data_IF_466976901828
#
_entry.id   IF_466976901828
#
_cell.length_a   1.000
_cell.length_b   1.000
_cell.length_c   1.000
_cell.angle_alpha   90.00
_cell.angle_beta   90.00
_cell.angle_gamma   90.00
#
_symmetry.space_group_name_H-M   'P 1'
#
loop_
_entity.id
_entity.type
_entity.pdbx_description
1 polymer ?
#
# COMPACT_ATOMS: atom_id res chain seq x y z
N UNK A 1 33.44 13.09 -7.30
CA UNK A 1 32.82 12.55 -8.61
C UNK A 1 31.98 11.78 -8.22
N UNK A 2 32.21 10.78 -7.16
CA UNK A 2 31.23 10.06 -6.97
C UNK A 2 29.59 10.14 -6.26
N UNK A 3 29.68 11.30 -5.26
CA UNK A 3 28.41 11.65 -4.83
C UNK A 3 27.53 12.43 -6.13
N UNK A 4 28.43 13.03 -7.21
CA UNK A 4 27.14 13.63 -8.33
C UNK A 4 26.35 12.74 -9.12
N UNK A 5 27.10 11.73 -9.16
CA UNK A 5 26.66 10.23 -9.99
C UNK A 5 25.37 9.91 -9.45
N UNK A 6 25.23 9.79 -8.07
CA UNK A 6 24.03 9.07 -7.68
C UNK A 6 22.89 10.17 -7.88
N UNK A 7 23.62 11.42 -7.31
CA UNK A 7 22.24 12.35 -8.00
C UNK A 7 21.12 12.35 -9.03
N UNK A 8 22.63 12.34 -10.43
CA UNK A 8 21.79 12.38 -11.63
C UNK A 8 20.96 11.21 -11.99
N UNK A 9 21.36 9.87 -11.41
CA UNK A 9 20.81 8.83 -11.54
C UNK A 9 19.41 8.64 -10.61
N UNK A 10 18.95 9.79 -9.81
CA UNK A 10 17.96 9.48 -9.03
C UNK A 10 16.97 10.68 -10.06
N UNK A 11 17.58 11.66 -10.60
CA UNK A 11 16.97 12.85 -11.66
C UNK A 11 16.66 12.38 -12.68
N UNK A 12 17.24 10.90 -13.23
CA UNK A 12 16.78 10.72 -14.32
C UNK A 12 15.70 9.75 -14.16
N UNK A 13 14.91 9.30 -13.35
CA UNK A 13 14.13 9.02 -13.13
C UNK A 13 12.85 9.45 -13.30
N UNK A 14 13.10 11.05 -13.25
CA UNK A 14 11.44 11.64 -13.54
C UNK A 14 11.91 12.39 -14.71
N UNK A 15 12.01 12.27 -15.77
CA UNK A 15 11.98 13.13 -16.91
C UNK A 15 11.45 11.78 -17.89
N UNK A 16 11.25 10.50 -17.78
CA UNK A 16 10.90 9.81 -19.04
C UNK A 16 9.34 10.40 -19.33
N UNK A 17 9.47 11.27 -20.33
CA UNK A 17 8.41 11.61 -20.66
C UNK A 17 7.45 10.53 -21.52
N UNK A 18 6.31 10.10 -21.02
CA UNK A 18 5.14 9.67 -21.70
C UNK A 18 4.61 8.52 -20.72
N UNK A 19 4.97 8.40 -19.04
CA UNK A 19 4.82 7.42 -18.27
C UNK A 19 3.82 8.45 -17.26
N UNK A 20 2.44 7.91 -16.82
CA UNK A 20 1.34 8.74 -16.30
C UNK A 20 1.68 8.24 -14.52
N UNK A 21 3.12 8.89 -14.11
CA UNK A 21 3.26 8.67 -12.74
C UNK A 21 2.41 9.42 -11.94
N UNK A 22 1.41 8.52 -10.36
CA UNK A 22 0.87 9.29 -9.75
C UNK A 22 1.45 9.34 -8.02
N UNK A 23 1.91 10.21 -7.74
CA UNK A 23 2.69 10.19 -6.50
C UNK A 23 1.67 11.05 -5.46
N UNK A 24 1.34 10.55 -4.01
CA UNK A 24 0.54 11.09 -3.41
C UNK A 24 1.44 11.28 -2.20
N UNK A 25 1.13 11.86 -0.60
CA UNK A 25 1.36 12.48 0.29
C UNK A 25 0.06 11.89 1.47
N UNK A 26 -0.20 11.61 2.09
CA UNK A 26 -1.65 10.85 2.94
C UNK A 26 -0.84 10.95 4.57
N UNK A 27 -1.58 11.95 5.21
CA UNK A 27 -1.36 12.22 6.49
C UNK A 27 -2.65 11.28 7.22
N UNK A 28 -2.28 10.42 8.26
CA UNK A 28 -3.74 9.84 9.15
C UNK A 28 -3.52 10.25 10.26
N UNK A 29 -4.59 9.82 11.27
CA UNK A 29 -4.82 9.94 12.68
C UNK A 29 -5.08 8.85 12.95
N UNK A 30 -4.68 7.81 13.75
CA UNK A 30 -5.29 6.50 13.86
C UNK A 30 -6.05 6.44 15.56
N UNK A 31 -7.50 6.62 15.58
CA UNK A 31 -8.37 6.40 16.67
C UNK A 31 -8.09 5.63 17.29
N UNK A 32 -7.30 3.94 17.35
CA UNK A 32 -7.62 3.00 17.81
C UNK A 32 -5.98 3.03 18.32
N UNK A 33 -5.06 3.25 17.38
CA UNK A 33 -3.49 3.41 18.12
C UNK A 33 -3.59 4.31 19.00
N UNK A 34 -3.99 5.73 18.18
CA UNK A 34 -3.88 7.06 19.16
C UNK A 34 -1.90 7.57 18.44
N UNK A 35 -2.27 7.59 17.62
CA UNK A 35 -1.01 8.48 16.65
C UNK A 35 -1.14 8.27 15.09
N UNK A 36 -0.10 9.64 14.97
CA UNK A 36 -0.15 10.09 13.14
C UNK A 36 0.75 8.86 12.56
N UNK A 37 0.21 8.46 11.49
CA UNK A 37 0.98 8.10 10.62
C UNK A 37 0.88 8.57 8.93
N UNK A 38 2.15 9.30 8.44
CA UNK A 38 2.41 9.32 7.26
C UNK A 38 2.97 8.43 5.74
N UNK A 39 1.98 8.20 4.67
CA UNK A 39 2.38 7.64 3.63
C UNK A 39 2.97 8.31 2.49
N UNK A 40 3.85 8.08 1.90
CA UNK A 40 3.96 8.57 0.84
C UNK A 40 3.77 7.13 -0.82
N UNK A 41 3.23 7.34 -1.15
CA UNK A 41 2.36 6.28 -2.26
C UNK A 41 2.70 6.79 -4.03
N UNK A 42 3.47 6.02 -4.40
CA UNK A 42 3.30 6.29 -5.81
C UNK A 42 2.88 4.84 -7.04
N UNK A 43 2.93 5.35 -7.91
CA UNK A 43 1.90 4.48 -9.10
C UNK A 43 3.04 5.28 -10.14
N UNK A 44 3.63 4.26 -10.75
CA UNK A 44 4.18 4.65 -12.45
C UNK A 44 3.76 3.39 -13.11
N UNK A 45 3.54 4.02 -14.46
CA UNK A 45 2.94 3.01 -15.69
C UNK A 45 4.00 3.04 -16.62
N UNK A 46 4.50 2.10 -17.48
CA UNK A 46 4.92 2.04 -18.60
C UNK A 46 4.83 1.52 -19.65
N UNK A 47 5.61 1.08 -20.63
CA UNK A 47 5.23 0.12 -21.86
C UNK A 47 5.41 -1.82 -21.54
N UNK A 48 6.20 -1.78 -19.49
CA UNK A 48 5.78 -3.30 -19.52
C UNK A 48 5.33 -3.60 -18.79
N UNK A 49 4.63 -2.49 -18.07
CA UNK A 49 3.45 -2.52 -16.93
C UNK A 49 3.87 -1.65 -16.04
N UNK A 50 3.37 -1.92 -14.83
CA UNK A 50 3.40 -1.18 -13.39
C UNK A 50 4.54 -1.08 -12.29
N UNK A 51 4.92 0.07 -11.72
CA UNK A 51 5.24 0.11 -10.39
C UNK A 51 4.15 0.76 -9.42
N UNK A 52 4.28 -0.33 -8.51
CA UNK A 52 3.20 0.41 -7.22
C UNK A 52 4.15 0.41 -6.28
N UNK A 53 4.76 1.57 -5.12
CA UNK A 53 4.71 1.53 -4.11
C UNK A 53 4.29 2.53 -2.83
N UNK A 54 4.74 2.15 -1.73
CA UNK A 54 4.44 2.92 -0.40
C UNK A 54 5.44 2.88 0.86
N UNK A 55 5.29 3.85 1.20
CA UNK A 55 6.28 4.08 2.70
C UNK A 55 5.31 4.34 3.79
N UNK A 56 5.43 4.06 4.83
CA UNK A 56 4.47 4.56 6.00
C UNK A 56 5.78 4.89 6.63
N UNK A 57 5.09 5.76 7.86
CA UNK A 57 6.12 6.35 9.45
C UNK A 57 5.01 6.51 9.91
N UNK A 58 4.95 5.56 11.27
CA UNK A 58 3.82 6.15 12.28
C UNK A 58 5.12 6.54 13.08
N UNK A 59 4.35 7.72 14.65
CA UNK A 59 4.31 8.77 14.71
C UNK A 59 4.31 8.26 16.25
N UNK A 60 4.87 7.50 16.93
CA UNK A 60 4.56 6.86 18.27
C UNK A 60 5.52 7.00 19.30
N UNK A 61 7.09 7.40 18.73
CA UNK A 61 8.21 7.43 20.05
C UNK A 61 8.15 8.49 20.74
N UNK A 62 7.67 8.44 21.98
CA UNK A 62 7.22 9.44 22.81
C UNK A 62 8.45 9.60 24.33
N UNK A 63 8.53 10.68 24.38
CA UNK A 63 9.43 10.89 25.58
C UNK A 63 8.78 10.69 26.97
N UNK A 64 9.67 10.84 28.12
CA UNK A 64 9.04 10.76 29.55
C UNK A 64 7.74 11.85 29.55
N UNK A 65 7.45 12.95 28.97
CA UNK A 65 6.65 13.83 29.29
C UNK A 65 5.23 13.74 28.16
N UNK A 66 5.25 12.25 27.85
CA UNK A 66 4.43 12.09 26.65
C UNK A 66 4.67 12.54 25.45
N UNK A 67 5.32 13.84 24.83
CA UNK A 67 5.39 13.72 23.58
C UNK A 67 6.42 13.58 22.28
N UNK A 68 5.55 13.41 21.20
CA UNK A 68 6.09 13.09 20.36
C UNK A 68 7.21 13.31 19.97
N UNK A 69 8.55 12.12 19.49
CA UNK A 69 9.91 12.73 19.36
C UNK A 69 10.54 12.26 18.25
N UNK A 70 9.88 11.23 17.65
CA UNK A 70 10.27 10.58 16.67
C UNK A 70 9.28 9.92 15.71
N UNK A 71 9.55 9.41 14.71
CA UNK A 71 8.60 7.80 14.32
C UNK A 71 8.81 6.79 14.55
N UNK A 72 8.24 5.77 14.92
CA UNK A 72 8.31 4.51 16.02
C UNK A 72 8.27 3.28 15.01
N UNK A 73 7.82 3.60 13.96
CA UNK A 73 7.67 3.04 12.82
C UNK A 73 8.02 2.89 11.08
N UNK A 74 7.98 2.28 10.66
CA UNK A 74 7.88 2.37 8.76
C UNK A 74 7.39 0.71 8.36
N UNK A 75 7.17 0.81 7.44
CA UNK A 75 6.40 0.07 6.47
C UNK A 75 6.63 0.30 5.02
N UNK A 76 7.47 -0.81 4.13
CA UNK A 76 7.27 0.14 2.98
C UNK A 76 7.12 -1.55 2.13
N UNK A 77 6.61 -1.38 1.05
CA UNK A 77 6.13 -1.86 -0.05
C UNK A 77 6.48 -1.28 -1.52
N UNK A 78 6.85 -2.74 -2.27
CA UNK A 78 7.16 -2.13 -3.69
C UNK A 78 7.00 -3.36 -4.51
N UNK A 79 5.99 -3.20 -5.55
CA UNK A 79 5.28 -4.29 -6.37
C UNK A 79 5.59 -4.14 -7.65
N UNK A 80 5.80 -4.81 -8.80
CA UNK A 80 6.14 -4.46 -9.85
C UNK A 80 5.61 -6.05 -11.16
N UNK A 81 4.63 -5.03 -11.47
CA UNK A 81 3.54 -5.98 -12.27
C UNK A 81 4.83 -5.92 -13.93
N UNK A 82 4.55 -7.02 -14.35
CA UNK A 82 4.85 -7.04 -15.82
C UNK A 82 4.22 -7.94 -16.55
N UNK A 83 3.40 -6.68 -18.07
CA UNK A 83 2.50 -7.02 -18.87
C UNK A 83 3.18 -6.82 -20.17
N UNK A 84 3.98 -7.47 -21.14
CA UNK A 84 4.34 -7.62 -22.30
C UNK A 84 3.28 -7.96 -23.66
N UNK A 85 2.36 -8.43 -22.99
CA UNK A 85 1.45 -9.42 -23.78
C UNK A 85 0.21 -8.33 -24.21
N UNK A 86 0.01 -6.89 -24.11
CA UNK A 86 -0.59 -5.85 -24.08
C UNK A 86 -2.08 -6.42 -25.18
N UNK A 87 -1.12 -5.89 -26.21
CA UNK A 87 -1.97 -6.82 -27.27
C UNK A 87 -2.74 -7.99 -27.38
N UNK A 88 -2.81 -8.76 -26.87
CA UNK A 88 -2.80 -10.32 -26.75
C UNK A 88 -4.82 -10.62 -25.38
N UNK A 89 -4.90 -11.76 -26.20
CA UNK A 89 -5.90 -12.74 -25.11
C UNK A 89 -6.16 -12.29 -23.57
N UNK A 90 -4.37 -12.70 -23.54
CA UNK A 90 -4.49 -12.55 -21.96
C UNK A 90 -3.76 -11.32 -21.66
N UNK A 91 -4.05 -10.51 -22.06
CA UNK A 91 -3.82 -8.74 -21.40
C UNK A 91 -4.03 -8.22 -20.17
N UNK A 92 -5.23 -9.01 -19.57
CA UNK A 92 -5.91 -9.03 -18.28
C UNK A 92 -4.75 -9.69 -17.26
N UNK A 93 -3.87 -9.92 -17.89
CA UNK A 93 -3.02 -10.91 -16.92
C UNK A 93 -1.94 -9.87 -16.72
N UNK A 94 -1.02 -10.31 -15.53
CA UNK A 94 0.15 -9.85 -15.35
C UNK A 94 1.10 -10.41 -13.99
N UNK A 95 2.21 -10.85 -14.20
CA UNK A 95 3.08 -11.36 -13.65
C UNK A 95 3.28 -10.07 -12.74
N UNK A 96 3.35 -10.79 -11.14
CA UNK A 96 3.60 -9.61 -10.43
C UNK A 96 4.80 -9.91 -9.53
N UNK A 97 6.27 -8.89 -9.31
CA UNK A 97 6.97 -9.15 -7.86
C UNK A 97 7.05 -8.14 -7.19
N UNK A 98 7.08 -8.65 -6.30
CA UNK A 98 6.94 -7.59 -4.41
C UNK A 98 7.85 -7.94 -3.30
N UNK A 99 8.32 -6.98 -2.93
CA UNK A 99 9.08 -7.23 -1.60
C UNK A 99 8.54 -5.94 -1.12
N UNK A 100 8.34 -6.65 0.42
CA UNK A 100 7.71 -5.28 1.50
C UNK A 100 8.46 -5.99 2.51
N UNK A 101 8.64 -5.08 3.92
CA UNK A 101 8.88 -5.17 5.19
C UNK A 101 9.15 -3.78 5.76
N UNK A 102 9.67 -4.09 7.06
CA UNK A 102 9.06 -2.23 8.02
C UNK A 102 10.29 -2.75 9.40
N UNK A 103 10.44 -1.84 10.05
CA UNK A 103 11.10 -1.86 11.33
C UNK A 103 9.93 -1.04 12.14
N UNK A 104 9.64 -1.74 13.85
CA UNK A 104 9.32 -0.96 14.71
C UNK A 104 10.40 -0.75 15.42
N UNK A 105 9.67 0.22 16.85
CA UNK A 105 10.64 0.30 17.90
C UNK A 105 10.91 -1.34 18.76
N UNK A 106 11.85 -1.34 18.62
CA UNK A 106 12.64 -2.94 19.35
C UNK A 106 12.76 -4.36 18.80
N UNK A 107 11.66 -4.15 17.68
CA UNK A 107 11.50 -5.16 16.26
C UNK A 107 11.49 -5.08 15.12
N UNK A 108 11.85 -6.22 14.87
CA UNK A 108 11.72 -5.94 12.70
C UNK A 108 10.23 -6.45 12.34
N UNK A 109 9.46 -6.07 11.44
CA UNK A 109 8.42 -6.65 10.65
C UNK A 109 8.65 -7.30 9.62
N UNK A 110 8.48 -9.08 9.58
CA UNK A 110 8.87 -9.94 8.99
C UNK A 110 9.07 -9.30 7.05
N UNK A 111 9.86 -9.28 6.58
CA UNK A 111 10.06 -8.78 5.22
C UNK A 111 9.92 -10.30 4.58
N UNK A 112 9.01 -10.06 3.15
CA UNK A 112 8.77 -11.01 2.08
C UNK A 112 9.26 -10.90 0.63
N UNK A 113 9.35 -11.26 -0.03
CA UNK A 113 9.12 -11.31 -1.26
C UNK A 113 8.46 -12.08 -1.91
N UNK A 114 7.48 -11.32 -2.58
CA UNK A 114 6.42 -12.61 -3.47
C UNK A 114 6.65 -12.11 -4.85
N UNK A 115 5.53 -13.39 -5.51
CA UNK A 115 5.46 -13.54 -6.99
C UNK A 115 4.39 -14.19 -7.12
N UNK A 116 3.62 -13.73 -8.24
CA UNK A 116 2.60 -14.65 -8.76
C UNK A 116 2.16 -13.84 -10.18
N UNK A 117 0.62 -13.87 -10.39
CA UNK A 117 -0.29 -13.41 -10.80
C UNK A 117 -1.29 -12.18 -10.49
N UNK A 118 -1.28 -11.40 -11.56
CA UNK A 118 -2.01 -10.05 -11.39
C UNK A 118 -3.66 -10.55 -12.15
N UNK A 119 -4.80 -10.59 -12.01
CA UNK A 119 -6.01 -10.07 -13.15
C UNK A 119 -6.91 -9.09 -12.92
N UNK A 120 -6.60 -8.09 -14.02
CA UNK A 120 -7.08 -6.81 -14.05
C UNK A 120 -8.13 -6.51 -14.29
N UNK A 121 -9.39 -6.00 -13.91
CA UNK A 121 -10.53 -5.65 -14.05
C UNK A 121 -10.47 -4.42 -14.22
N UNK A 122 -11.81 -3.75 -15.09
CA UNK A 122 -11.81 -2.53 -15.24
C UNK A 122 -12.94 -2.21 -16.18
N UNK A 123 -13.89 -1.11 -15.74
CA UNK A 123 -14.79 -0.59 -16.79
C UNK A 123 -14.11 0.19 -17.62
N UNK A 124 -14.62 0.33 -18.87
CA UNK A 124 -14.04 1.15 -20.11
C UNK A 124 -13.50 2.38 -20.50
N UNK A 125 -14.01 2.94 -19.28
CA UNK A 125 -13.43 4.47 -18.75
C UNK A 125 -12.12 4.47 -17.46
N UNK A 126 -11.72 3.42 -17.20
CA UNK A 126 -11.21 3.11 -16.35
C UNK A 126 -11.61 3.57 -14.66
N UNK A 127 -12.75 4.26 -14.60
CA UNK A 127 -12.61 4.83 -13.38
C UNK A 127 -13.01 4.14 -12.06
N UNK A 128 -13.13 2.80 -12.96
CA UNK A 128 -13.53 1.59 -11.83
C UNK A 128 -12.60 0.25 -12.12
N UNK A 129 -11.57 -0.27 -11.26
CA UNK A 129 -10.76 -1.36 -11.25
C UNK A 129 -11.05 -1.61 -9.92
N UNK A 130 -10.71 -3.37 -10.45
CA UNK A 130 -10.25 -4.38 -9.65
C UNK A 130 -9.04 -4.78 -9.79
N UNK A 131 -8.55 -5.02 -8.64
CA UNK A 131 -7.31 -6.44 -9.01
C UNK A 131 -7.36 -7.67 -8.11
N UNK A 132 -7.17 -9.02 -8.76
CA UNK A 132 -6.90 -10.25 -7.77
C UNK A 132 -5.89 -10.55 -8.06
N UNK A 133 -5.04 -11.22 -6.77
CA UNK A 133 -3.60 -11.44 -7.31
C UNK A 133 -4.00 -13.10 -6.24
N UNK A 134 -2.86 -13.48 -7.01
CA UNK A 134 -2.86 -15.24 -6.34
C UNK A 134 -0.88 -14.93 -6.61
N UNK A 135 -0.14 -14.64 -4.75
CA UNK A 135 1.04 -14.66 -5.16
C UNK A 135 1.96 -15.94 -3.77
N UNK A 136 2.90 -16.49 -4.36
CA UNK A 136 3.63 -17.10 -3.33
C UNK A 136 4.33 -15.99 -2.34
N UNK A 137 4.08 -16.34 -1.41
CA UNK A 137 4.81 -15.59 -0.26
C UNK A 137 5.91 -16.11 0.70
N UNK A 138 7.02 -15.65 0.03
CA UNK A 138 8.20 -15.88 1.24
C UNK A 138 9.04 -15.37 2.26
N UNK A 139 8.72 -15.31 3.20
CA UNK A 139 9.13 -14.66 4.43
C UNK A 139 10.53 -14.42 4.52
N UNK A 140 11.63 -13.87 4.66
CA UNK A 140 12.96 -13.81 5.21
C UNK A 140 12.99 -14.28 6.38
N UNK A 141 13.85 -15.32 6.81
CA UNK A 141 13.86 -16.02 8.04
C UNK A 141 12.51 -16.51 8.92
N UNK A 142 11.61 -16.55 8.20
CA UNK A 142 10.58 -17.39 8.83
C UNK A 142 9.57 -18.85 7.93
N UNK A 143 9.60 -19.83 8.35
CA UNK A 143 8.49 -20.55 7.22
C UNK A 143 6.95 -20.01 7.28
N UNK A 144 6.15 -19.98 6.59
CA UNK A 144 4.85 -19.97 6.47
C UNK A 144 4.20 -21.91 6.25
N UNK A 145 3.03 -21.83 7.07
CA UNK A 145 2.00 -22.48 7.08
C UNK A 145 1.90 -23.37 5.44
N UNK A 146 1.55 -22.12 4.54
CA UNK A 146 1.17 -22.18 3.42
C UNK A 146 1.73 -20.82 2.94
N UNK A 147 2.65 -21.15 2.13
CA UNK A 147 3.68 -19.53 1.42
C UNK A 147 2.39 -19.14 0.09
N UNK A 148 1.10 -18.89 0.67
CA UNK A 148 0.70 -18.17 -0.63
C UNK A 148 -0.06 -16.92 -0.22
N UNK A 149 -0.63 -15.81 -0.51
CA UNK A 149 -1.42 -14.51 0.18
C UNK A 149 -2.20 -14.51 -1.74
N UNK A 150 -3.41 -14.29 -1.15
CA UNK A 150 -4.48 -13.74 -2.28
C UNK A 150 -5.03 -12.34 -2.00
N UNK A 151 -4.85 -11.52 -2.99
CA UNK A 151 -5.02 -10.14 -2.65
C UNK A 151 -6.21 -9.72 -3.70
N UNK A 152 -6.80 -8.55 -3.13
CA UNK A 152 -7.66 -8.18 -4.15
C UNK A 152 -7.32 -6.15 -3.78
N UNK A 153 -7.25 -4.97 -4.84
CA UNK A 153 -7.40 -4.15 -4.83
C UNK A 153 -8.45 -3.37 -5.63
N UNK A 154 -8.60 -2.73 -5.25
CA UNK A 154 -10.03 -1.69 -6.11
C UNK A 154 -9.90 -0.22 -6.04
N UNK A 155 -10.71 0.57 -7.40
CA UNK A 155 -10.50 1.86 -7.35
C UNK A 155 -12.08 2.14 -7.99
N UNK A 156 -12.43 3.18 -7.31
CA UNK A 156 -14.29 3.67 -8.11
C UNK A 156 -13.90 4.82 -7.55
N UNK A 157 -13.95 5.81 -8.58
CA UNK A 157 -14.03 7.25 -9.11
C UNK A 157 -15.81 7.43 -9.33
N UNK A 158 -16.02 8.53 -8.86
CA UNK A 158 -17.43 9.22 -8.34
C UNK A 158 -17.96 8.13 -8.07
N UNK A 159 -17.77 7.79 -6.72
CA UNK A 159 -18.69 6.52 -6.42
C UNK A 159 -20.43 7.36 -6.08
N UNK A 160 -21.15 6.48 -6.31
CA UNK A 160 -22.50 6.77 -6.46
C UNK A 160 -23.15 8.08 -7.51
N UNK A 161 -21.88 8.54 -8.12
CA UNK A 161 -22.08 9.03 -8.75
C UNK A 161 -21.96 10.54 -8.59
N UNK A 162 -21.33 10.48 -7.14
CA UNK A 162 -20.97 11.68 -6.34
C UNK A 162 -19.72 12.41 -7.21
N UNK A 163 -19.59 13.42 -8.04
CA UNK A 163 -17.67 13.80 -8.49
C UNK A 163 -17.01 13.98 -7.30
N UNK A 164 -15.98 13.77 -7.61
CA UNK A 164 -14.37 13.70 -6.79
C UNK A 164 -14.93 12.78 -5.38
N UNK A 165 -15.88 11.92 -5.43
CA UNK A 165 -15.91 10.86 -4.10
C UNK A 165 -15.28 9.67 -4.79
N UNK A 166 -14.17 9.10 -4.17
CA UNK A 166 -12.75 7.88 -4.26
C UNK A 166 -13.36 6.72 -3.69
N UNK A 167 -13.42 5.89 -3.61
CA UNK A 167 -13.13 4.77 -2.63
C UNK A 167 -12.24 3.49 -3.44
N UNK A 168 -10.99 3.27 -2.43
CA UNK A 168 -10.08 2.46 -3.09
C UNK A 168 -9.88 1.89 -1.81
N UNK A 169 -8.93 0.66 -1.89
CA UNK A 169 -8.57 -0.16 -0.74
C UNK A 169 -7.78 -0.99 -1.02
N UNK A 170 -7.43 -2.28 -0.27
CA UNK A 170 -7.11 -3.65 -0.40
C UNK A 170 -7.94 -4.31 0.47
N UNK A 171 -7.72 -5.65 0.12
CA UNK A 171 -7.79 -6.99 1.33
C UNK A 171 -6.83 -8.16 0.73
N UNK A 172 -6.13 -8.68 2.07
CA UNK A 172 -5.13 -9.22 1.99
C UNK A 172 -5.44 -10.91 2.95
N UNK A 173 -5.28 -11.82 2.26
CA UNK A 173 -5.07 -12.84 2.85
C UNK A 173 -3.83 -14.06 2.97
N UNK A 174 -3.38 -14.30 3.93
CA UNK A 174 -1.99 -14.92 3.96
C UNK A 174 -2.18 -15.68 5.03
N UNK A 175 -1.01 -16.48 5.37
CA UNK A 175 -0.98 -17.80 6.29
C UNK A 175 1.02 -17.63 6.57
N UNK A 176 0.99 -17.17 8.04
CA UNK A 176 1.91 -17.32 8.97
C UNK A 176 2.05 -18.92 9.54
N UNK A 177 1.81 -18.69 10.76
CA UNK A 177 1.32 -20.12 11.88
C UNK A 177 -0.03 -20.44 11.62
N UNK A 178 -1.08 -18.94 11.37
CA UNK A 178 -2.28 -19.03 11.28
C UNK A 178 -2.69 -18.34 10.15
N UNK A 179 -3.83 -18.42 9.67
CA UNK A 179 -4.37 -17.33 9.02
C UNK A 179 -4.52 -16.31 9.33
N UNK A 180 -3.97 -14.99 8.24
CA UNK A 180 -3.77 -13.31 8.67
C UNK A 180 -4.75 -12.86 7.63
N UNK A 181 -5.63 -11.79 8.27
CA UNK A 181 -6.15 -10.97 7.00
C UNK A 181 -5.83 -9.65 7.47
N UNK A 182 -5.99 -8.76 6.16
CA UNK A 182 -5.32 -7.45 6.41
C UNK A 182 -6.63 -6.61 5.03
N UNK A 183 -6.98 -6.02 5.68
CA UNK A 183 -7.94 -4.88 4.29
C UNK A 183 -8.23 -3.27 5.12
N UNK A 184 -7.60 -2.68 4.15
CA UNK A 184 -7.58 -0.81 4.69
C UNK A 184 -8.64 -0.79 3.13
N UNK A 185 -10.27 -0.61 3.51
CA UNK A 185 -10.66 0.34 2.78
C UNK A 185 -11.04 2.05 2.99
N UNK A 186 -10.74 2.78 1.89
CA UNK A 186 -10.26 4.02 1.69
C UNK A 186 -11.51 4.75 1.33
N UNK A 187 -11.79 5.88 1.75
CA UNK A 187 -12.62 6.92 1.51
C UNK A 187 -12.28 8.70 1.38
N UNK A 188 -12.36 8.81 0.06
CA UNK A 188 -11.24 10.30 -0.14
C UNK A 188 -12.73 11.27 -1.10
N UNK A 189 -12.66 12.30 -0.23
CA UNK A 189 -13.50 13.38 -1.45
C UNK A 189 -12.33 14.18 -1.64
N UNK A 190 -12.32 14.90 -3.19
CA UNK A 190 -11.65 15.56 -3.36
C UNK A 190 -12.16 17.16 -3.14
N UNK A 191 -11.15 18.18 -2.67
CA UNK A 191 -11.77 19.51 -2.48
C UNK A 191 -10.75 20.40 -3.75
N UNK A 192 -9.79 19.94 -3.87
CA UNK A 192 -9.16 20.37 -5.04
C UNK A 192 -8.87 19.86 -5.95
N UNK A 193 -7.93 19.64 -6.51
CA UNK A 193 -7.26 19.22 -8.07
C UNK A 193 -6.32 18.55 -7.63
N UNK A 194 -5.72 19.01 -6.29
CA UNK A 194 -4.62 17.74 -5.41
C UNK A 194 -4.62 17.40 -4.29
N UNK A 195 -5.82 18.02 -3.50
CA UNK A 195 -6.07 18.19 -1.90
C UNK A 195 -7.54 16.97 -2.21
N UNK A 196 -7.23 16.30 -0.99
CA UNK A 196 -8.44 15.36 -1.00
C UNK A 196 -8.56 15.53 1.02
N UNK A 197 -9.45 14.89 1.03
CA UNK A 197 -10.25 14.72 2.95
C UNK A 197 -11.04 13.68 2.92
N UNK A 198 -10.32 12.54 4.17
CA UNK A 198 -10.79 11.14 4.09
C UNK A 198 -10.48 10.35 5.20
N UNK A 199 -10.69 9.12 4.59
CA UNK A 199 -9.64 8.52 5.50
C UNK A 199 -9.75 6.88 5.77
N UNK A 200 -9.35 6.02 6.26
CA UNK A 200 -9.88 4.77 6.37
C UNK A 200 -9.88 3.85 6.91
N UNK A 201 -10.21 2.84 7.23
CA UNK A 201 -10.41 1.71 8.43
C UNK A 201 -9.78 0.07 8.16
N UNK A 202 -9.00 0.38 9.23
CA UNK A 202 -8.38 -0.76 8.95
C UNK A 202 -8.96 -1.84 9.88
N UNK A 203 -9.30 -3.04 9.19
CA UNK A 203 -9.86 -4.00 8.94
C UNK A 203 -9.00 -5.30 9.20
N UNK A 204 -8.60 -5.98 10.42
CA UNK A 204 -7.53 -7.37 10.48
C UNK A 204 -7.99 -8.10 11.91
N UNK A 205 -7.30 -9.52 11.39
CA UNK A 205 -7.19 -10.62 12.00
C UNK A 205 -6.15 -11.05 12.26
N UNK A 206 -5.55 -11.41 13.10
CA UNK A 206 -4.15 -12.06 13.50
C UNK A 206 -2.90 -11.21 12.34
N UNK A 207 -3.33 -10.03 12.83
CA UNK A 207 -1.92 -8.75 12.05
C UNK A 207 -0.76 -8.28 12.75
N UNK A 208 0.37 -8.22 13.02
CA UNK A 208 0.59 -6.95 13.91
C UNK A 208 1.26 -7.25 14.77
N UNK A 209 0.86 -8.38 15.44
CA UNK A 209 0.97 -8.38 16.80
C UNK A 209 -0.05 -7.98 17.73
N UNK A 210 -1.37 -7.24 16.96
CA UNK A 210 -2.57 -6.50 17.81
C UNK A 210 -3.23 -7.56 18.87
N UNK A 211 -3.25 -8.66 18.54
CA UNK A 211 -3.71 -9.21 19.95
C UNK A 211 -3.13 -9.16 21.22
N UNK A 212 -1.60 -8.50 21.29
CA UNK A 212 -1.30 -8.57 22.52
C UNK A 212 -1.52 -6.85 22.85
N UNK A 213 -1.66 -6.33 21.83
CA UNK A 213 -2.31 -5.20 22.90
C UNK A 213 -3.74 -4.63 22.83
N UNK A 214 -4.72 -5.01 22.13
CA UNK A 214 -5.88 -5.04 21.83
C UNK A 214 -7.15 -6.28 22.76
N UNK A 215 -6.19 -7.11 22.96
CA UNK A 215 -6.70 -8.35 23.52
C UNK A 215 -7.83 -8.78 22.57
N UNK A 216 -8.15 -8.83 21.53
CA UNK A 216 -8.46 -9.56 20.04
C UNK A 216 -7.83 -10.06 19.11
N UNK A 217 -8.39 -10.86 18.09
CA UNK A 217 -8.07 -11.31 17.21
C UNK A 217 -8.30 -10.84 16.17
N UNK A 218 -9.77 -9.96 16.33
CA UNK A 218 -10.22 -9.44 15.26
C UNK A 218 -9.86 -7.61 15.34
N UNK A 219 -9.26 -6.94 14.52
CA UNK A 219 -9.55 -5.42 15.11
C UNK A 219 -10.30 -4.51 14.24
N UNK A 220 -10.65 -3.45 14.50
CA UNK A 220 -11.26 -1.96 13.58
C UNK A 220 -10.41 -1.31 14.32
N UNK A 221 -9.53 -0.33 13.16
CA UNK A 221 -8.68 0.62 13.62
C UNK A 221 -9.43 2.15 12.50
N UNK A 222 -10.35 2.95 13.08
CA UNK A 222 -11.12 4.04 11.95
C UNK A 222 -9.44 4.76 11.98
N UNK A 223 -9.46 5.50 10.60
CA UNK A 223 -8.61 7.09 10.31
C UNK A 223 -8.87 7.81 9.71
N UNK A 224 -8.86 9.08 10.26
CA UNK A 224 -9.08 10.02 9.16
C UNK A 224 -7.84 10.53 8.89
N UNK A 225 -8.13 11.70 7.80
CA UNK A 225 -6.69 12.03 7.11
C UNK A 225 -7.38 12.82 5.96
N UNK A 226 -5.79 13.86 5.20
CA UNK A 226 -5.86 14.39 4.39
C UNK A 226 -4.74 13.47 3.46
N UNK A 227 -4.78 13.89 2.10
CA UNK A 227 -4.27 13.39 0.81
C UNK A 227 -3.96 14.53 -0.15
N UNK A 228 -2.66 14.68 -0.38
CA UNK A 228 -1.92 16.04 -1.49
C UNK A 228 -1.32 14.65 -2.45
N UNK A 229 -2.05 15.16 -3.38
CA UNK A 229 -1.82 14.46 -4.90
C UNK A 229 -0.65 15.61 -5.63
N UNK A 230 0.77 15.04 -6.00
CA UNK A 230 1.77 15.91 -6.67
C UNK A 230 1.22 16.02 -7.88
#
# INVERSE_FOLDING_TARGET
MKKVLVAAAFAALFFAQGAEAQTNFQTFYDFGRKHFTTTLEGFHQDDWGNTFFFIDYDYNNRNLDDKVISPSGTYFEIARCLNFWQDSPVAPFSLQYEYNGGLGLGFGINSAFLFGIDYFLHSSDFNNTLNLKVLYKQFIGMDSKLPMQFTAVWGFQDLFGVPRLRFSGFADVWWEDDIVFLSEPQLWFGIGDHASIGGEVEFSYNFGGLKFTTGKDFNIMPCLGWKWVF
#
